data_IF_199467447599
#
_entry.id   IF_199467447599
#
_cell.length_a   1.000
_cell.length_b   1.000
_cell.length_c   1.000
_cell.angle_alpha   90.00
_cell.angle_beta   90.00
_cell.angle_gamma   90.00
#
_symmetry.space_group_name_H-M   'P 1'
#
loop_
_entity.id
_entity.type
_entity.pdbx_description
1 polymer ?
#
# COMPACT_ATOMS: atom_id res chain seq x y z
N UNK A 1 33.87 53.80 57.67
CA UNK A 1 33.28 54.15 56.29
C UNK A 1 34.20 52.74 55.62
N UNK A 2 35.31 52.33 55.78
CA UNK A 2 35.18 51.32 54.91
C UNK A 2 34.62 49.92 55.11
N UNK A 3 34.17 49.43 56.26
CA UNK A 3 33.18 48.08 56.73
C UNK A 3 31.90 48.23 56.31
N UNK A 4 31.33 49.29 56.09
CA UNK A 4 29.97 49.28 55.32
C UNK A 4 29.94 48.95 53.98
N UNK A 5 30.99 49.22 53.07
CA UNK A 5 30.95 48.95 51.38
C UNK A 5 31.09 48.04 51.38
N UNK A 6 32.14 46.92 52.32
CA UNK A 6 31.99 45.32 51.97
C UNK A 6 30.78 44.66 52.32
N UNK A 7 29.85 44.92 53.05
CA UNK A 7 28.82 44.37 53.78
C UNK A 7 27.83 44.22 52.71
N UNK A 8 27.59 45.57 52.04
CA UNK A 8 26.76 45.87 50.73
C UNK A 8 27.08 44.82 49.50
N UNK A 9 28.16 45.21 49.22
CA UNK A 9 29.01 44.37 48.23
C UNK A 9 28.54 42.87 48.33
N UNK A 10 28.69 41.98 49.65
CA UNK A 10 28.68 40.82 49.76
C UNK A 10 27.26 40.46 49.48
N UNK A 11 26.44 41.28 49.64
CA UNK A 11 24.76 40.70 49.80
C UNK A 11 24.25 41.06 48.44
N UNK A 12 24.98 42.02 47.59
CA UNK A 12 24.26 41.72 46.37
C UNK A 12 24.94 40.38 45.56
N UNK A 13 26.40 40.64 45.52
CA UNK A 13 26.67 39.45 44.73
C UNK A 13 26.16 37.61 44.99
N UNK A 14 25.44 37.73 46.60
CA UNK A 14 24.60 36.49 46.64
C UNK A 14 23.30 36.72 46.14
N UNK A 15 22.78 37.98 46.21
CA UNK A 15 21.37 38.38 45.17
C UNK A 15 21.55 37.36 43.75
N UNK A 16 22.53 38.30 43.41
CA UNK A 16 22.95 38.03 41.93
C UNK A 16 22.83 36.30 41.59
N UNK A 17 23.60 36.01 42.19
CA UNK A 17 23.93 33.98 42.18
C UNK A 17 22.66 33.65 42.23
N UNK A 18 21.66 34.19 43.61
CA UNK A 18 20.26 33.57 43.79
C UNK A 18 19.36 33.82 42.78
N UNK A 19 19.38 34.69 42.02
CA UNK A 19 18.52 34.98 40.86
C UNK A 19 18.66 34.32 39.45
N UNK A 20 20.05 34.15 39.50
CA UNK A 20 20.81 33.50 38.30
C UNK A 20 20.58 31.93 38.41
N UNK A 21 20.38 31.27 39.75
CA UNK A 21 20.21 30.00 39.73
C UNK A 21 18.26 29.85 39.74
N UNK A 22 17.58 30.56 40.16
CA UNK A 22 16.37 30.36 39.96
C UNK A 22 15.55 30.52 38.31
N UNK A 23 16.57 31.23 37.70
CA UNK A 23 16.41 31.43 35.80
C UNK A 23 16.83 30.20 35.72
N UNK A 24 18.03 29.82 35.90
CA UNK A 24 18.64 28.30 35.51
C UNK A 24 17.84 27.18 35.60
N UNK A 25 17.13 27.03 36.64
CA UNK A 25 16.13 25.70 36.93
C UNK A 25 14.54 26.10 36.30
N UNK A 26 14.54 28.03 36.05
CA UNK A 26 13.63 27.16 35.38
C UNK A 26 13.74 27.23 34.06
N UNK A 27 14.53 27.81 33.38
CA UNK A 27 15.14 27.46 31.98
C UNK A 27 15.70 25.91 31.70
N UNK A 28 15.96 25.51 32.45
CA UNK A 28 16.43 23.51 32.57
C UNK A 28 14.66 22.94 32.42
N UNK A 29 13.97 23.42 33.42
CA UNK A 29 12.71 22.55 33.41
C UNK A 29 11.98 22.52 32.29
N UNK A 30 11.91 24.06 31.15
CA UNK A 30 11.16 24.60 30.05
C UNK A 30 11.87 23.67 28.90
N UNK A 31 13.59 23.50 28.99
CA UNK A 31 13.89 22.35 28.24
C UNK A 31 13.74 21.10 28.09
N UNK A 32 13.41 20.67 29.67
CA UNK A 32 12.78 19.32 29.84
C UNK A 32 11.94 19.07 29.22
N UNK A 33 10.52 19.60 29.69
CA UNK A 33 9.31 20.01 28.76
C UNK A 33 9.16 19.50 27.18
N UNK A 34 10.13 20.50 26.90
CA UNK A 34 10.21 21.06 25.08
C UNK A 34 11.05 19.07 24.78
N UNK A 35 12.16 19.08 25.56
CA UNK A 35 12.85 17.58 24.95
C UNK A 35 11.77 16.54 24.97
N UNK A 36 11.17 16.64 26.12
CA UNK A 36 9.87 15.68 26.45
C UNK A 36 9.20 15.57 25.19
N UNK A 37 8.39 16.50 24.88
CA UNK A 37 6.97 17.05 23.88
C UNK A 37 8.05 16.88 22.44
N UNK A 38 8.97 16.99 22.09
CA UNK A 38 10.03 16.47 20.55
C UNK A 38 10.10 15.12 20.85
N UNK A 39 10.72 14.38 21.62
CA UNK A 39 11.05 12.93 22.01
C UNK A 39 9.70 12.72 21.92
N UNK A 40 8.55 12.75 22.26
CA UNK A 40 7.32 11.75 22.24
C UNK A 40 6.56 11.87 20.67
N UNK A 41 6.16 13.19 20.44
CA UNK A 41 6.40 13.03 18.82
C UNK A 41 7.28 12.40 17.47
N UNK A 42 8.40 12.72 17.96
CA UNK A 42 9.48 11.91 17.11
C UNK A 42 9.28 10.44 17.34
N UNK A 43 8.54 10.07 18.61
CA UNK A 43 8.14 8.13 18.81
C UNK A 43 6.79 8.27 18.22
N UNK A 44 5.77 9.25 18.27
CA UNK A 44 4.85 8.93 17.77
C UNK A 44 4.66 8.79 16.50
N UNK A 45 5.22 9.56 15.48
CA UNK A 45 6.02 9.92 14.11
C UNK A 45 6.17 8.68 13.45
N UNK A 46 7.60 7.80 14.25
CA UNK A 46 8.00 6.71 14.07
C UNK A 46 7.45 5.49 14.05
N UNK A 47 6.48 5.09 15.04
CA UNK A 47 5.56 4.08 15.20
C UNK A 47 4.55 4.39 13.94
N UNK A 48 3.77 5.97 13.57
CA UNK A 48 2.58 5.74 12.76
C UNK A 48 3.44 5.32 11.19
N UNK A 49 4.55 5.66 11.11
CA UNK A 49 5.24 5.03 9.86
C UNK A 49 5.21 3.72 10.02
N UNK A 50 6.23 3.24 10.53
CA UNK A 50 5.70 1.88 10.77
C UNK A 50 5.03 0.48 10.48
N UNK A 51 3.68 1.27 11.24
CA UNK A 51 2.44 0.83 11.22
C UNK A 51 1.78 0.74 9.74
N UNK A 52 2.11 1.60 9.70
CA UNK A 52 1.76 2.10 7.98
C UNK A 52 2.03 1.10 6.76
N UNK A 53 3.56 1.15 7.16
CA UNK A 53 4.79 0.30 6.41
C UNK A 53 4.15 -1.18 6.34
N UNK A 54 3.67 -1.42 7.60
CA UNK A 54 3.73 -3.22 7.62
C UNK A 54 2.33 -3.22 7.04
N UNK A 55 1.30 -2.55 7.32
CA UNK A 55 -0.12 -2.26 6.71
C UNK A 55 0.17 -2.59 5.58
N UNK A 56 1.06 -1.53 4.23
CA UNK A 56 0.92 -1.63 3.20
C UNK A 56 1.58 -2.85 2.88
N UNK A 57 2.95 -3.28 3.13
CA UNK A 57 3.23 -4.62 2.81
C UNK A 57 2.05 -5.98 2.94
N UNK A 58 1.73 -6.23 4.22
CA UNK A 58 0.78 -6.87 4.23
C UNK A 58 -0.92 -7.18 3.67
N UNK A 59 -1.07 -5.65 2.99
CA UNK A 59 -1.75 -5.91 1.80
C UNK A 59 -1.76 -6.07 0.24
N UNK A 60 0.06 -5.49 0.33
CA UNK A 60 0.42 -6.62 -1.25
C UNK A 60 0.67 -7.73 -0.70
N UNK A 61 1.32 -8.04 -0.05
CA UNK A 61 1.23 -9.75 0.06
C UNK A 61 -0.07 -10.56 -0.23
N UNK A 62 -1.53 -9.83 0.88
CA UNK A 62 -2.39 -10.80 0.79
C UNK A 62 -3.29 -10.68 -0.76
N UNK A 63 -2.82 -9.60 -1.66
CA UNK A 63 -3.55 -9.31 -2.89
C UNK A 63 -2.38 -10.29 -4.09
N UNK A 64 -0.79 -9.96 -3.76
CA UNK A 64 -0.30 -11.37 -4.65
C UNK A 64 -0.19 -12.92 -4.65
N UNK A 65 -0.82 -12.83 -2.89
CA UNK A 65 -1.24 -14.16 -3.20
C UNK A 65 -2.68 -14.57 -3.50
N UNK A 66 -3.52 -13.50 -3.45
CA UNK A 66 -4.93 -13.91 -3.84
C UNK A 66 -5.33 -13.83 -5.64
N UNK A 67 -4.46 -13.54 -5.94
CA UNK A 67 -4.07 -13.37 -7.67
C UNK A 67 -3.24 -14.46 -7.84
N UNK A 68 -2.24 -15.03 -7.32
CA UNK A 68 -1.52 -16.32 -7.14
C UNK A 68 -2.24 -17.69 -6.98
N UNK A 69 -3.17 -17.72 -6.25
CA UNK A 69 -4.03 -18.39 -5.77
C UNK A 69 -5.26 -18.63 -6.84
N UNK A 70 -5.82 -17.47 -7.21
CA UNK A 70 -6.62 -17.85 -8.21
C UNK A 70 -6.44 -18.17 -9.91
N UNK A 71 -4.97 -17.67 -9.84
CA UNK A 71 -4.42 -18.35 -11.44
C UNK A 71 -4.23 -19.49 -10.57
N UNK A 72 -3.53 -20.11 -10.05
CA UNK A 72 -3.60 -21.66 -10.15
C UNK A 72 -4.39 -22.57 -9.95
N UNK A 73 -5.71 -22.02 -9.89
CA UNK A 73 -7.10 -22.20 -9.58
C UNK A 73 -7.26 -22.35 -10.98
N UNK A 74 -7.43 -21.75 -11.45
CA UNK A 74 -7.71 -21.47 -13.14
C UNK A 74 -6.74 -22.38 -13.91
N UNK A 75 -5.64 -22.88 -13.59
CA UNK A 75 -4.76 -23.62 -14.43
C UNK A 75 -4.84 -24.88 -13.91
N UNK A 76 -5.49 -25.20 -12.37
CA UNK A 76 -5.54 -26.44 -12.31
C UNK A 76 -6.92 -27.16 -12.71
N UNK A 77 -7.86 -26.28 -13.14
CA UNK A 77 -8.66 -26.30 -13.74
C UNK A 77 -8.89 -26.99 -14.97
N UNK A 78 -7.93 -26.35 -16.11
CA UNK A 78 -7.34 -26.86 -17.34
C UNK A 78 -6.52 -27.35 -17.16
N UNK A 79 -5.65 -28.07 -15.98
CA UNK A 79 -4.73 -29.63 -16.11
C UNK A 79 -6.19 -30.88 -15.65
N UNK A 80 -7.15 -30.35 -15.16
CA UNK A 80 -7.86 -31.75 -14.92
C UNK A 80 -9.02 -31.86 -16.37
N UNK A 81 -9.37 -30.62 -17.25
CA UNK A 81 -9.60 -30.72 -18.37
C UNK A 81 -8.62 -31.75 -18.95
N UNK A 82 -7.60 -31.01 -19.31
CA UNK A 82 -6.17 -31.91 -20.22
C UNK A 82 -5.75 -33.52 -19.78
N UNK A 83 -6.39 -33.96 -18.53
CA UNK A 83 -6.19 -35.40 -18.17
C UNK A 83 -7.64 -36.12 -18.26
N UNK A 84 -8.65 -35.40 -18.71
CA UNK A 84 -9.53 -35.77 -19.01
C UNK A 84 -10.02 -36.51 -20.10
N UNK A 85 -9.63 -38.22 -20.18
CA UNK A 85 -9.62 -38.97 -21.04
C UNK A 85 -11.15 -39.26 -21.86
N UNK A 86 -11.96 -39.40 -21.11
CA UNK A 86 -13.45 -38.89 -21.48
C UNK A 86 -13.77 -38.26 -22.33
N UNK A 87 -13.30 -37.12 -22.27
CA UNK A 87 -13.36 -36.06 -23.19
C UNK A 87 -12.82 -35.71 -24.18
N UNK A 88 -11.47 -35.87 -23.89
CA UNK A 88 -10.66 -36.32 -25.46
C UNK A 88 -11.32 -37.49 -26.07
N UNK A 89 -11.63 -38.72 -25.93
CA UNK A 89 -12.12 -39.68 -26.70
C UNK A 89 -13.72 -38.72 -27.61
N UNK A 90 -14.15 -38.09 -26.97
CA UNK A 90 -15.21 -37.55 -27.46
C UNK A 90 -14.65 -36.35 -28.31
N UNK A 91 -13.94 -35.45 -28.28
CA UNK A 91 -13.10 -34.64 -29.17
C UNK A 91 -12.89 -35.37 -30.23
N UNK A 92 -11.90 -36.21 -30.43
CA UNK A 92 -11.68 -37.03 -30.98
C UNK A 92 -12.41 -37.72 -32.07
N UNK A 93 -13.90 -38.41 -31.30
CA UNK A 93 -14.53 -38.99 -32.26
C UNK A 93 -15.05 -37.93 -32.82
N UNK A 94 -15.51 -36.87 -32.52
CA UNK A 94 -16.26 -35.80 -33.21
C UNK A 94 -15.41 -34.82 -34.44
N UNK A 95 -14.10 -35.03 -34.04
CA UNK A 95 -13.15 -34.67 -35.21
C UNK A 95 -13.41 -35.61 -36.28
N UNK A 96 -13.10 -37.14 -36.19
CA UNK A 96 -12.93 -38.06 -37.25
C UNK A 96 -14.52 -38.25 -38.06
N UNK A 97 -15.47 -37.98 -37.21
CA UNK A 97 -16.98 -38.66 -37.33
C UNK A 97 -17.42 -37.25 -37.02
N UNK A 98 -17.63 -35.83 -37.00
CA UNK A 98 -18.50 -35.15 -37.08
C UNK A 98 -19.93 -35.60 -36.64
N UNK A 99 -20.35 -35.65 -35.36
CA UNK A 99 -21.90 -36.37 -35.55
C UNK A 99 -22.55 -34.95 -34.47
N UNK A 100 -23.56 -34.77 -34.28
CA UNK A 100 -24.45 -33.68 -33.56
C UNK A 100 -24.32 -33.58 -32.23
N UNK A 101 -24.85 -35.13 -31.91
CA UNK A 101 -25.21 -35.49 -30.57
C UNK A 101 -23.77 -35.46 -29.78
N UNK A 102 -22.56 -35.92 -30.71
CA UNK A 102 -21.16 -35.36 -29.76
C UNK A 102 -21.06 -33.82 -29.34
N UNK A 103 -21.21 -33.29 -30.79
CA UNK A 103 -21.39 -31.85 -30.55
C UNK A 103 -22.28 -31.02 -29.57
N UNK A 104 -23.39 -32.08 -28.92
CA UNK A 104 -24.03 -30.78 -27.72
C UNK A 104 -23.41 -31.43 -26.91
N UNK A 105 -23.21 -32.60 -26.67
CA UNK A 105 -22.63 -33.36 -25.70
C UNK A 105 -21.09 -32.58 -25.16
N UNK A 106 -20.04 -32.05 -26.20
CA UNK A 106 -19.43 -31.50 -25.83
C UNK A 106 -19.62 -29.43 -25.74
N UNK A 107 -20.85 -29.16 -26.25
CA UNK A 107 -21.43 -27.79 -25.86
C UNK A 107 -21.71 -27.90 -24.65
N UNK A 108 -22.74 -28.84 -24.16
CA UNK A 108 -23.58 -29.12 -22.58
C UNK A 108 -22.15 -29.18 -21.75
N UNK A 109 -21.13 -29.76 -21.83
CA UNK A 109 -19.79 -29.86 -21.05
C UNK A 109 -19.27 -28.33 -20.74
N UNK A 110 -18.89 -27.58 -21.70
CA UNK A 110 -18.41 -26.56 -21.73
C UNK A 110 -19.43 -25.60 -21.23
N UNK A 111 -20.85 -25.10 -21.14
CA UNK A 111 -21.64 -24.75 -20.54
C UNK A 111 -21.60 -25.22 -19.48
N UNK A 112 -21.38 -25.94 -19.00
CA UNK A 112 -21.75 -26.13 -17.47
C UNK A 112 -20.41 -26.21 -16.49
N UNK A 113 -19.11 -25.98 -16.96
CA UNK A 113 -18.29 -25.05 -16.99
C UNK A 113 -17.94 -24.09 -17.04
N UNK A 114 -18.68 -23.59 -17.90
CA UNK A 114 -18.85 -21.65 -17.96
C UNK A 114 -19.35 -21.08 -16.70
N UNK A 115 -20.80 -22.01 -16.80
CA UNK A 115 -21.64 -21.74 -15.54
C UNK A 115 -20.97 -21.59 -13.61
N UNK A 116 -20.22 -22.56 -13.57
CA UNK A 116 -20.00 -23.17 -12.63
C UNK A 116 -18.42 -22.20 -11.80
N UNK A 117 -17.88 -22.23 -13.23
CA UNK A 117 -16.13 -21.54 -12.74
C UNK A 117 -16.44 -20.39 -13.50
N UNK A 118 -16.89 -19.56 -14.20
CA UNK A 118 -17.65 -18.00 -14.07
C UNK A 118 -16.17 -17.76 -15.31
N UNK A 119 -16.38 -18.82 -16.37
CA UNK A 119 -15.72 -18.58 -17.85
C UNK A 119 -16.81 -17.84 -18.82
N UNK A 120 -15.75 -16.28 -19.20
CA UNK A 120 -17.01 -15.75 -20.50
C UNK A 120 -17.04 -16.58 -21.51
N UNK A 121 -16.03 -17.10 -22.05
CA UNK A 121 -16.87 -17.89 -23.06
C UNK A 121 -15.60 -18.89 -22.99
N UNK A 122 -15.24 -20.52 -23.75
CA UNK A 122 -14.84 -21.69 -23.92
C UNK A 122 -15.15 -21.87 -25.59
N UNK A 123 -13.45 -22.27 -25.91
CA UNK A 123 -13.41 -22.56 -27.34
C UNK A 123 -12.22 -23.86 -27.58
N UNK A 124 -13.16 -24.89 -28.39
CA UNK A 124 -12.23 -26.27 -28.62
C UNK A 124 -11.58 -25.45 -29.94
N UNK A 125 -10.58 -25.68 -29.58
CA UNK A 125 -9.06 -25.42 -31.00
C UNK A 125 -8.72 -26.97 -31.75
N UNK A 126 -7.62 -26.61 -32.68
CA UNK A 126 -6.80 -27.52 -33.14
C UNK A 126 -5.84 -27.56 -32.91
N UNK A 127 -4.73 -27.96 -33.27
CA UNK A 127 -3.63 -27.76 -32.99
C UNK A 127 -2.60 -26.85 -33.72
N UNK A 128 -3.15 -26.30 -34.59
CA UNK A 128 -2.61 -24.99 -35.22
C UNK A 128 -3.27 -23.79 -35.00
N UNK A 129 -4.12 -23.72 -33.52
CA UNK A 129 -4.75 -23.00 -32.91
C UNK A 129 -6.63 -22.17 -33.85
N UNK A 130 -6.96 -22.91 -34.83
CA UNK A 130 -8.66 -22.76 -35.39
C UNK A 130 -9.40 -23.10 -34.46
N UNK A 131 -10.41 -22.01 -34.31
CA UNK A 131 -11.31 -22.09 -33.73
C UNK A 131 -11.78 -23.30 -34.47
N UNK A 132 -12.52 -24.43 -33.78
CA UNK A 132 -13.47 -25.65 -34.14
C UNK A 132 -15.24 -25.64 -33.65
N UNK A 133 -14.87 -25.50 -32.03
CA UNK A 133 -16.38 -24.87 -31.56
C UNK A 133 -15.68 -23.80 -30.44
N UNK A 134 -17.02 -23.09 -30.23
CA UNK A 134 -17.14 -21.72 -29.32
C UNK A 134 -18.81 -22.27 -28.60
N UNK A 135 -18.43 -21.78 -27.19
CA UNK A 135 -19.45 -22.08 -26.18
C UNK A 135 -20.64 -20.32 -26.68
N UNK A 136 -20.29 -19.59 -26.41
CA UNK A 136 -20.68 -18.50 -26.92
C UNK A 136 -20.73 -17.61 -28.18
N UNK A 137 -21.57 -17.39 -29.43
CA UNK A 137 -21.24 -16.67 -30.58
C UNK A 137 -20.04 -15.45 -30.33
N UNK A 138 -18.74 -15.52 -31.33
CA UNK A 138 -18.05 -14.25 -30.78
C UNK A 138 -17.45 -13.82 -31.97
N UNK A 139 -17.32 -12.19 -32.47
CA UNK A 139 -16.68 -12.33 -33.43
C UNK A 139 -15.48 -12.24 -33.57
N UNK A 140 -14.72 -12.26 -32.61
CA UNK A 140 -13.32 -11.89 -32.97
C UNK A 140 -12.67 -13.15 -33.45
N UNK A 141 -11.48 -13.13 -33.76
CA UNK A 141 -10.39 -14.10 -34.36
C UNK A 141 -9.59 -13.78 -33.03
N UNK A 142 -8.94 -15.29 -32.96
CA UNK A 142 -8.07 -15.51 -31.78
C UNK A 142 -6.62 -14.49 -32.09
N UNK A 143 -6.18 -13.77 -31.67
CA UNK A 143 -4.99 -12.98 -31.27
C UNK A 143 -3.72 -14.19 -31.82
N UNK A 144 -3.04 -13.50 -32.29
CA UNK A 144 -1.62 -14.32 -33.07
C UNK A 144 -0.79 -14.68 -31.39
N UNK A 145 -1.04 -14.17 -30.34
CA UNK A 145 -0.56 -14.59 -28.68
C UNK A 145 -1.11 -15.34 -28.61
N UNK A 146 -2.25 -16.03 -28.89
CA UNK A 146 -3.15 -16.82 -28.19
C UNK A 146 -2.66 -18.49 -29.08
N UNK A 147 -2.48 -18.25 -30.63
CA UNK A 147 -2.19 -19.42 -31.12
C UNK A 147 -0.62 -19.83 -30.36
N UNK A 148 0.22 -18.55 -30.43
CA UNK A 148 1.86 -19.16 -29.99
C UNK A 148 1.18 -20.08 -28.09
N UNK A 149 0.10 -19.39 -27.40
CA UNK A 149 0.18 -19.95 -26.28
C UNK A 149 -0.17 -21.36 -26.52
N UNK A 150 -0.84 -21.75 -27.45
CA UNK A 150 -1.79 -23.30 -27.55
C UNK A 150 -0.53 -23.61 -28.87
N UNK A 151 0.74 -23.41 -28.73
CA UNK A 151 1.86 -24.40 -29.72
C UNK A 151 2.10 -24.31 -28.52
N UNK A 152 2.34 -23.89 -27.10
CA UNK A 152 3.26 -23.67 -26.28
C UNK A 152 2.61 -24.82 -24.77
N UNK A 153 1.45 -25.06 -25.21
CA UNK A 153 0.74 -25.64 -24.38
C UNK A 153 0.73 -27.28 -24.84
N UNK A 154 0.72 -27.49 -26.14
CA UNK A 154 1.18 -28.47 -26.42
C UNK A 154 2.48 -29.43 -26.29
N UNK A 155 3.66 -28.37 -26.73
CA UNK A 155 4.63 -28.80 -26.55
C UNK A 155 5.17 -28.99 -25.07
N UNK A 156 4.44 -28.21 -24.28
CA UNK A 156 5.31 -28.67 -22.86
C UNK A 156 4.22 -29.48 -22.10
N UNK A 157 3.01 -29.64 -22.81
CA UNK A 157 2.10 -31.01 -22.27
C UNK A 157 1.80 -30.65 -20.84
N UNK A 158 1.93 -29.38 -20.72
CA UNK A 158 1.27 -28.54 -19.38
C UNK A 158 0.07 -27.18 -19.86
N UNK A 159 -0.59 -27.35 -18.75
CA UNK A 159 -1.25 -26.01 -19.15
C UNK A 159 -0.91 -24.59 -18.70
N UNK A 160 -1.16 -23.71 -19.64
CA UNK A 160 -0.97 -22.61 -19.88
C UNK A 160 -1.74 -21.30 -19.58
N UNK A 161 -1.25 -20.07 -18.86
CA UNK A 161 -2.05 -18.94 -19.28
C UNK A 161 -1.34 -17.43 -20.41
N UNK A 162 -2.11 -16.80 -20.65
CA UNK A 162 -2.01 -15.68 -21.31
C UNK A 162 -1.77 -14.55 -20.22
N UNK A 163 -1.36 -13.25 -20.90
CA UNK A 163 -1.92 -11.87 -20.23
C UNK A 163 -2.94 -11.68 -20.49
N UNK A 164 -3.80 -10.20 -19.10
CA UNK A 164 -4.56 -9.56 -19.44
C UNK A 164 -4.37 -8.38 -20.82
N UNK A 165 -5.41 -9.14 -21.75
CA UNK A 165 -5.96 -8.36 -22.83
C UNK A 165 -7.26 -8.12 -23.52
N UNK A 166 -7.16 -7.22 -24.38
CA UNK A 166 -8.61 -7.17 -25.20
C UNK A 166 -8.59 -7.45 -26.64
N UNK A 167 -9.38 -8.48 -26.88
CA UNK A 167 -9.66 -9.15 -28.59
C UNK A 167 -10.42 -7.40 -29.56
N UNK A 168 -9.45 -7.42 -30.95
CA UNK A 168 -9.57 -6.41 -31.51
C UNK A 168 -11.34 -5.92 -31.51
N UNK A 169 -12.17 -6.57 -31.30
CA UNK A 169 -13.36 -6.29 -31.47
C UNK A 169 -14.24 -6.33 -30.04
N UNK A 170 -13.72 -6.31 -28.76
CA UNK A 170 -14.41 -6.48 -27.80
C UNK A 170 -13.71 -6.01 -27.02
N UNK A 171 -14.43 -4.96 -26.21
CA UNK A 171 -13.72 -4.04 -25.08
C UNK A 171 -13.58 -4.70 -23.73
N UNK A 172 -14.19 -5.08 -23.37
CA UNK A 172 -14.02 -6.35 -22.05
C UNK A 172 -12.71 -7.08 -22.14
N UNK A 173 -11.42 -6.87 -20.73
CA UNK A 173 -10.97 -7.51 -20.57
C UNK A 173 -10.53 -9.25 -20.49
N UNK A 174 -9.97 -10.09 -20.82
CA UNK A 174 -9.92 -11.46 -20.97
C UNK A 174 -8.62 -12.28 -20.45
N UNK A 175 -8.17 -13.14 -19.91
CA UNK A 175 -7.72 -13.64 -19.40
C UNK A 175 -7.82 -15.06 -20.13
N UNK A 176 -6.51 -15.58 -20.84
CA UNK A 176 -6.45 -16.79 -21.66
C UNK A 176 -6.14 -17.94 -20.57
N UNK A 177 -6.83 -19.15 -20.65
CA UNK A 177 -5.80 -21.01 -20.15
C UNK A 177 -5.89 -21.47 -21.22
N UNK A 178 -5.00 -21.91 -21.32
CA UNK A 178 -4.90 -23.03 -22.15
C UNK A 178 -4.73 -24.46 -21.77
N UNK A 179 -6.00 -25.36 -22.41
CA UNK A 179 -5.63 -26.86 -21.85
C UNK A 179 -5.45 -27.44 -23.21
N UNK A 180 -3.95 -28.41 -22.98
CA UNK A 180 -3.91 -29.07 -24.29
C UNK A 180 -4.35 -30.55 -24.44
N UNK A 181 -4.77 -30.86 -25.20
CA UNK A 181 -5.85 -32.25 -25.50
C UNK A 181 -4.78 -33.03 -26.05
N UNK A 182 -5.06 -34.53 -25.50
CA UNK A 182 -4.06 -35.55 -26.13
C UNK A 182 -5.09 -37.31 -26.07
N UNK A 183 -4.99 -37.45 -27.28
CA UNK A 183 -5.20 -38.87 -27.79
C UNK A 183 -4.27 -39.62 -26.78
N UNK A 184 -4.64 -40.18 -25.79
CA UNK A 184 -4.05 -41.06 -25.02
C UNK A 184 -4.09 -42.73 -25.76
N UNK A 185 -4.95 -43.24 -26.29
CA UNK A 185 -4.83 -44.31 -27.18
C UNK A 185 -4.14 -45.13 -27.89
N UNK A 186 -3.34 -44.33 -28.00
CA UNK A 186 -1.96 -44.86 -28.60
C UNK A 186 -0.70 -45.41 -27.47
N UNK A 187 0.13 -45.88 -28.42
CA UNK A 187 1.57 -46.16 -27.28
C UNK A 187 2.31 -44.88 -27.07
N UNK A 188 2.16 -43.44 -27.75
CA UNK A 188 2.39 -42.19 -27.17
C UNK A 188 1.30 -40.94 -27.48
N UNK A 189 1.12 -40.31 -26.17
CA UNK A 189 -0.06 -39.69 -26.54
C UNK A 189 0.38 -38.31 -27.53
N UNK A 190 -0.54 -38.23 -28.58
CA UNK A 190 -0.80 -37.26 -29.50
C UNK A 190 -1.51 -36.40 -29.63
N UNK A 191 -1.04 -35.07 -29.48
CA UNK A 191 -2.03 -33.70 -29.58
C UNK A 191 -3.46 -34.08 -30.52
N UNK A 192 -4.33 -33.68 -30.15
CA UNK A 192 -5.71 -33.47 -31.10
C UNK A 192 -6.36 -32.27 -30.63
N UNK A 193 -5.78 -31.14 -30.17
CA UNK A 193 -5.99 -29.43 -30.20
C UNK A 193 -5.96 -29.00 -28.82
N UNK A 194 -6.67 -28.41 -28.44
CA UNK A 194 -6.76 -27.85 -27.08
C UNK A 194 -7.94 -27.08 -26.94
N UNK A 195 -8.28 -26.71 -25.45
CA UNK A 195 -9.40 -25.82 -25.18
C UNK A 195 -8.88 -24.63 -24.66
N UNK A 196 -9.01 -23.56 -24.82
CA UNK A 196 -9.13 -22.21 -24.67
C UNK A 196 -10.58 -22.63 -23.43
N UNK A 197 -9.99 -21.60 -22.38
CA UNK A 197 -10.79 -20.96 -21.02
C UNK A 197 -10.70 -19.69 -21.13
N UNK A 198 -11.22 -18.71 -21.41
CA UNK A 198 -11.55 -17.11 -21.36
C UNK A 198 -12.42 -17.13 -20.20
N UNK A 199 -11.52 -16.27 -19.24
CA UNK A 199 -11.75 -16.10 -18.00
C UNK A 199 -11.94 -14.39 -17.90
N UNK A 200 -13.02 -13.98 -16.95
CA UNK A 200 -13.29 -12.38 -16.99
C UNK A 200 -12.42 -11.44 -15.98
N UNK A 201 -11.97 -10.59 -16.08
CA UNK A 201 -10.98 -10.38 -15.42
C UNK A 201 -11.72 -9.43 -14.21
N UNK A 202 -13.19 -8.90 -14.61
CA UNK A 202 -13.95 -8.32 -13.77
C UNK A 202 -14.92 -8.90 -13.20
N UNK A 203 -14.88 -10.67 -13.04
CA UNK A 203 -15.57 -11.38 -12.19
C UNK A 203 -15.15 -11.65 -10.85
N UNK A 204 -13.05 -11.62 -10.91
CA UNK A 204 -12.85 -11.80 -9.64
C UNK A 204 -11.35 -10.80 -9.67
N UNK A 205 -10.62 -10.77 -10.41
CA UNK A 205 -9.41 -10.10 -10.64
C UNK A 205 -9.44 -8.51 -9.93
N UNK A 206 -10.10 -7.52 -10.98
CA UNK A 206 -10.52 -6.55 -10.43
C UNK A 206 -11.31 -6.39 -9.01
N UNK A 207 -12.41 -6.79 -8.53
CA UNK A 207 -12.88 -6.63 -7.23
C UNK A 207 -11.67 -6.82 -6.72
N UNK A 208 -11.18 -8.06 -6.55
CA UNK A 208 -10.13 -7.98 -5.81
C UNK A 208 -8.64 -6.96 -5.05
N UNK A 209 -8.31 -6.56 -6.36
CA UNK A 209 -7.82 -5.01 -6.27
C UNK A 209 -8.62 -3.98 -5.94
N UNK A 210 -9.70 -3.78 -6.48
CA UNK A 210 -10.21 -2.60 -5.86
C UNK A 210 -10.74 -2.72 -4.19
N UNK A 211 -10.86 -3.71 -3.92
CA UNK A 211 -11.11 -3.83 -2.26
C UNK A 211 -9.81 -3.74 -1.40
N UNK A 212 -10.61 -2.74 -0.84
CA UNK A 212 -9.24 -1.68 0.50
C UNK A 212 -9.83 -2.59 2.26
N UNK A 213 -9.08 -2.71 2.98
CA UNK A 213 -9.65 -3.42 4.13
C UNK A 213 -9.99 -2.58 5.25
N UNK A 214 -9.30 -0.79 5.02
CA UNK A 214 -9.77 -0.13 5.99
C UNK A 214 -10.67 1.26 4.87
N UNK A 215 -10.80 2.38 5.61
CA UNK A 215 -11.77 3.42 4.68
C UNK A 215 -10.49 4.16 4.62
N UNK A 216 -10.26 4.16 3.08
CA UNK A 216 -9.11 5.13 2.93
C UNK A 216 -9.91 5.68 1.29
N UNK A 217 -9.91 7.39 1.28
CA UNK A 217 -10.11 8.09 0.09
C UNK A 217 -8.99 7.93 -1.22
N UNK A 218 -7.50 7.66 -0.53
CA UNK A 218 -6.29 7.57 -1.63
C UNK A 218 -5.91 6.34 -1.97
N UNK A 219 -5.89 5.65 -0.88
CA UNK A 219 -5.53 4.19 -1.00
C UNK A 219 -6.39 3.21 -2.55
N UNK A 220 -5.33 2.87 -2.96
CA UNK A 220 -5.75 1.50 -3.68
C UNK A 220 -4.60 1.18 -4.37
N UNK A 221 -4.87 -0.50 -4.87
CA UNK A 221 -3.82 -1.44 -5.28
C UNK A 221 -4.41 -1.37 -6.87
N UNK A 222 -2.58 -0.96 -7.34
CA UNK A 222 -2.47 -1.43 -8.62
C UNK A 222 -2.06 -2.29 -8.92
N UNK A 223 -1.98 -3.14 -10.44
CA UNK A 223 -1.54 -4.53 -10.94
C UNK A 223 -0.88 -4.06 -12.33
N UNK A 224 0.54 -4.23 -12.35
CA UNK A 224 1.16 -3.40 -13.66
C UNK A 224 2.39 -4.80 -14.01
N UNK A 225 2.25 -4.92 -15.32
CA UNK A 225 3.51 -5.61 -16.01
C UNK A 225 4.14 -4.89 -16.81
N UNK A 226 5.69 -5.37 -17.44
CA UNK A 226 5.94 -4.63 -18.62
C UNK A 226 5.52 -5.25 -19.75
N UNK A 227 5.96 -4.39 -20.49
CA UNK A 227 5.41 -3.90 -21.86
C UNK A 227 6.45 -3.50 -22.87
N UNK A 228 7.57 -3.80 -23.18
CA UNK A 228 8.68 -3.47 -23.69
C UNK A 228 9.61 -2.56 -23.25
N UNK A 229 9.68 -1.20 -23.13
CA UNK A 229 9.80 -0.17 -22.50
C UNK A 229 9.15 0.56 -21.58
N UNK A 230 7.99 0.14 -21.09
CA UNK A 230 6.46 1.01 -20.29
C UNK A 230 6.41 -0.15 -19.76
N UNK A 231 5.65 0.57 -18.62
CA UNK A 231 4.88 0.04 -17.59
C UNK A 231 3.46 -0.16 -18.07
N UNK A 232 2.58 -1.11 -18.04
CA UNK A 232 1.01 -0.97 -18.14
C UNK A 232 0.41 -1.26 -16.65
N UNK A 233 -0.45 -0.60 -16.67
CA UNK A 233 -1.72 -0.85 -15.53
C UNK A 233 -2.83 -1.66 -16.47
N UNK A 234 -2.94 -2.59 -15.38
CA UNK A 234 -3.90 -4.03 -15.87
C UNK A 234 -5.06 -4.15 -15.56
N UNK A 235 -5.24 -3.23 -14.60
CA UNK A 235 -6.91 -3.10 -13.57
C UNK A 235 -6.66 -1.47 -13.91
N UNK A 236 -8.50 -1.22 -13.73
CA UNK A 236 -9.02 0.06 -13.54
C UNK A 236 -8.51 0.60 -12.60
N UNK A 237 -8.03 2.07 -12.53
CA UNK A 237 -7.37 2.83 -11.26
C UNK A 237 -8.64 3.99 -10.61
N UNK A 238 -8.43 4.01 -9.46
CA UNK A 238 -9.72 5.14 -8.60
C UNK A 238 -9.60 6.50 -9.45
N UNK A 239 -8.39 6.50 -9.49
CA UNK A 239 -8.28 8.06 -9.99
C UNK A 239 -7.70 8.21 -11.38
N UNK A 240 -8.28 7.16 -12.32
CA UNK A 240 -7.98 6.93 -13.89
C UNK A 240 -9.18 5.87 -14.50
N UNK A 241 -10.33 6.21 -14.38
CA UNK A 241 -11.06 5.88 -15.40
C UNK A 241 -10.37 5.13 -16.65
N UNK A 242 -10.51 3.97 -17.17
CA UNK A 242 -10.76 3.43 -18.92
C UNK A 242 -8.76 3.61 -18.60
N UNK A 243 -8.28 3.22 -17.36
CA UNK A 243 -7.02 3.38 -17.27
C UNK A 243 -6.29 1.78 -17.41
N UNK A 244 -7.22 0.63 -17.40
CA UNK A 244 -6.70 -0.76 -17.53
C UNK A 244 -6.41 -0.92 -19.32
N UNK A 245 -4.88 -1.54 -19.27
CA UNK A 245 -4.64 -1.75 -20.47
C UNK A 245 -4.48 -0.63 -21.51
N UNK A 246 -4.85 0.31 -21.26
CA UNK A 246 -4.48 1.64 -21.96
C UNK A 246 -3.48 2.57 -21.16
N UNK A 247 -3.52 2.61 -20.16
CA UNK A 247 -2.59 3.93 -19.13
C UNK A 247 -0.91 3.24 -19.51
N UNK A 248 -0.08 4.03 -19.96
CA UNK A 248 1.50 3.72 -20.03
C UNK A 248 2.39 4.99 -19.46
N UNK A 249 3.18 4.17 -19.01
CA UNK A 249 4.18 5.05 -18.00
C UNK A 249 5.85 4.52 -18.56
N UNK A 250 6.68 5.57 -18.71
CA UNK A 250 8.05 4.73 -19.65
C UNK A 250 8.63 4.72 -17.77
N UNK A 251 9.04 3.14 -17.92
CA UNK A 251 9.79 2.15 -17.45
C UNK A 251 11.45 2.59 -16.37
N UNK A 252 12.05 4.02 -17.47
CA UNK A 252 13.01 4.66 -16.71
C UNK A 252 12.58 5.73 -15.36
N UNK A 253 11.26 6.49 -15.57
CA UNK A 253 10.81 6.80 -14.57
C UNK A 253 11.06 6.15 -12.88
N UNK A 254 11.92 7.26 -12.85
CA UNK A 254 12.93 6.27 -11.53
C UNK A 254 11.85 7.04 -9.99
N UNK A 255 11.11 7.97 -10.46
CA UNK A 255 10.29 8.17 -8.75
C UNK A 255 8.96 7.52 -8.87
N UNK A 256 8.61 6.94 -9.77
CA UNK A 256 7.33 6.07 -10.47
C UNK A 256 7.06 4.56 -9.84
N UNK A 257 6.76 4.13 -8.49
CA UNK A 257 6.81 3.04 -7.69
C UNK A 257 6.40 1.71 -8.86
N UNK A 258 5.54 1.95 -9.98
CA UNK A 258 5.30 1.00 -11.27
C UNK A 258 6.27 0.38 -11.34
N UNK A 259 7.03 1.80 -11.88
CA UNK A 259 8.12 1.56 -12.51
C UNK A 259 9.88 0.50 -11.91
N UNK A 260 9.86 0.93 -10.67
CA UNK A 260 10.67 0.42 -10.17
C UNK A 260 9.82 -1.16 -9.34
N UNK A 261 8.75 -1.54 -9.37
CA UNK A 261 8.72 -2.87 -9.09
C UNK A 261 8.81 -3.50 -10.29
N UNK A 262 8.95 -2.93 -11.11
CA UNK A 262 9.02 -4.01 -12.80
C UNK A 262 10.76 -4.19 -13.05
N UNK A 263 11.71 -2.72 -12.02
CA UNK A 263 13.42 -2.97 -12.27
C UNK A 263 13.75 -3.97 -11.11
N UNK A 264 12.51 -4.56 -10.60
CA UNK A 264 12.96 -5.61 -9.79
C UNK A 264 12.94 -5.02 -8.11
N UNK A 265 12.89 -3.79 -8.19
CA UNK A 265 12.79 -3.50 -6.47
C UNK A 265 11.38 -4.16 -5.46
N UNK A 266 11.39 -4.33 -4.30
CA UNK A 266 10.56 -5.00 -3.74
C UNK A 266 10.27 -3.92 -2.37
N UNK A 267 8.85 -4.37 -1.60
CA UNK A 267 9.06 -3.59 -0.36
C UNK A 267 8.48 -2.51 -0.46
N UNK A 268 9.02 -1.45 0.71
CA UNK A 268 8.38 0.22 0.32
C UNK A 268 9.46 0.76 -0.07
N UNK A 269 8.61 1.87 -1.07
CA UNK A 269 8.84 2.61 -1.81
C UNK A 269 8.14 3.87 -1.89
N UNK A 270 9.16 5.20 -1.17
CA UNK A 270 8.73 6.81 -1.49
C UNK A 270 8.44 6.90 -2.69
N UNK A 271 7.60 7.64 -3.42
CA UNK A 271 7.67 8.08 -4.82
C UNK A 271 6.71 9.13 -5.08
N UNK A 272 6.60 9.09 -6.48
CA UNK A 272 5.23 9.99 -7.07
C UNK A 272 4.61 8.75 -8.08
N UNK A 273 2.83 8.80 -7.83
CA UNK A 273 2.48 8.32 -8.75
C UNK A 273 1.90 8.43 -10.23
N UNK A 274 1.43 7.92 -10.89
CA UNK A 274 1.23 8.58 -12.31
C UNK A 274 0.45 9.71 -12.34
N UNK A 275 -0.38 9.85 -11.14
CA UNK A 275 -0.89 11.50 -11.06
C UNK A 275 0.31 12.71 -10.63
N UNK A 276 1.66 11.99 -10.61
CA UNK A 276 2.28 12.73 -9.85
C UNK A 276 2.56 13.39 -8.48
N UNK A 277 1.63 12.43 -7.72
CA UNK A 277 0.87 12.97 -6.44
C UNK A 277 2.28 12.00 -5.80
N UNK A 278 2.64 12.73 -4.30
CA UNK A 278 3.29 11.85 -3.48
C UNK A 278 2.82 10.76 -2.79
N UNK A 279 3.49 9.43 -3.03
CA UNK A 279 2.74 8.46 -2.32
C UNK A 279 3.48 7.36 -1.24
N UNK A 280 3.21 6.62 -0.50
CA UNK A 280 3.85 5.55 -0.19
C UNK A 280 3.46 4.23 -0.42
N UNK A 281 3.56 3.47 -1.05
CA UNK A 281 3.70 1.97 -1.95
C UNK A 281 4.64 1.24 -1.53
N UNK A 282 3.83 -0.08 -1.02
CA UNK A 282 4.73 -1.21 -1.20
C UNK A 282 4.42 -1.85 -2.24
N UNK A 283 5.77 -2.83 -2.74
CA UNK A 283 6.02 -3.39 -4.31
C UNK A 283 6.04 -4.81 -3.73
N UNK A 284 5.04 -5.61 -4.24
CA UNK A 284 5.39 -7.08 -4.26
C UNK A 284 4.99 -8.03 -5.48
N UNK A 285 6.16 -7.99 -6.01
CA UNK A 285 6.09 -9.48 -7.42
C UNK A 285 4.87 -10.37 -7.30
N UNK A 286 4.10 -11.34 -8.46
CA UNK A 286 3.52 -11.81 -8.30
C UNK A 286 3.85 -13.07 -8.74
N UNK A 287 4.20 -14.28 -8.16
CA UNK A 287 5.05 -15.60 -8.02
C UNK A 287 4.35 -15.96 -9.90
N UNK A 288 5.37 -17.00 -10.98
CA UNK A 288 5.16 -17.73 -11.75
C UNK A 288 4.00 -16.45 -12.84
N UNK A 289 4.50 -15.07 -12.88
CA UNK A 289 3.83 -14.24 -13.65
C UNK A 289 5.35 -13.11 -13.96
N UNK A 290 4.99 -12.10 -14.83
CA UNK A 290 5.83 -10.76 -15.22
C UNK A 290 4.66 -9.71 -14.30
N UNK A 291 3.88 -9.97 -13.38
CA UNK A 291 2.91 -8.83 -13.06
C UNK A 291 3.49 -8.75 -11.66
N UNK A 292 3.12 -7.54 -11.16
CA UNK A 292 3.85 -6.69 -9.77
C UNK A 292 2.49 -5.83 -9.29
N UNK A 293 2.37 -6.16 -7.70
CA UNK A 293 1.21 -5.96 -6.89
C UNK A 293 1.98 -4.34 -6.29
N UNK A 294 1.36 -3.04 -6.81
CA UNK A 294 1.24 -1.86 -6.07
C UNK A 294 0.61 -1.38 -4.87
N UNK A 295 0.37 -1.56 -4.06
CA UNK A 295 -0.72 -0.99 -2.77
C UNK A 295 0.16 0.01 -1.96
N UNK A 296 -0.86 0.93 -2.58
CA UNK A 296 -0.32 3.02 -2.36
C UNK A 296 -1.43 3.83 -1.61
N UNK A 297 -1.03 4.82 -1.03
CA UNK A 297 -1.48 5.84 -0.41
C UNK A 297 -1.00 7.36 -0.89
N UNK A 298 -1.61 8.06 -0.80
CA UNK A 298 -1.23 9.40 -0.88
C UNK A 298 -0.95 9.60 0.31
N UNK A 299 0.82 10.21 0.63
CA UNK A 299 1.73 10.84 1.31
C UNK A 299 0.96 11.77 2.43
N UNK A 300 -0.14 12.38 1.93
CA UNK A 300 -0.79 13.25 2.44
C UNK A 300 -2.23 13.23 3.65
N UNK A 301 -2.76 11.49 2.89
CA UNK A 301 -3.48 10.98 3.93
C UNK A 301 -3.05 10.28 4.92
N UNK A 302 -1.93 9.80 4.55
CA UNK A 302 -1.35 8.75 5.09
C UNK A 302 -0.50 9.35 6.19
N UNK A 303 -0.03 10.72 6.25
CA UNK A 303 -0.22 11.67 7.27
C UNK A 303 -0.90 12.41 8.48
N UNK A 304 -1.91 12.74 7.83
CA UNK A 304 -2.99 13.26 7.96
C UNK A 304 -3.40 12.77 9.75
N UNK A 305 -3.45 11.58 10.56
CA UNK A 305 -3.99 11.20 11.70
C UNK A 305 -2.24 11.49 12.42
N UNK A 306 -1.14 11.38 12.04
CA UNK A 306 0.26 12.06 12.47
C UNK A 306 0.06 13.57 13.19
N UNK A 307 -0.28 14.06 11.67
CA UNK A 307 -0.31 15.61 12.20
C UNK A 307 -1.34 15.81 13.35
N UNK A 308 -2.28 15.45 13.67
CA UNK A 308 -3.28 15.68 14.33
C UNK A 308 -2.88 15.46 15.84
N UNK A 309 -1.97 14.36 15.58
CA UNK A 309 -1.45 14.05 17.19
C UNK A 309 -0.26 14.88 17.17
N UNK A 310 0.62 15.17 16.79
CA UNK A 310 1.80 15.90 16.68
C UNK A 310 1.37 17.67 17.24
N UNK A 311 -0.06 18.06 16.61
CA UNK A 311 -0.66 19.14 17.19
C UNK A 311 -1.10 19.14 18.24
N UNK A 312 -1.53 17.93 18.55
CA UNK A 312 -2.49 18.13 20.57
C UNK A 312 -0.71 17.44 21.34
N UNK A 313 0.14 17.35 20.90
CA UNK A 313 1.39 17.12 21.70
C UNK A 313 1.73 18.71 21.82
N UNK A 314 1.67 19.48 20.65
CA UNK A 314 2.18 20.79 20.37
C UNK A 314 2.15 21.66 21.10
N UNK A 315 0.12 21.15 21.75
CA UNK A 315 -0.09 22.49 22.36
C UNK A 315 -0.33 22.26 23.87
N UNK A 316 -0.22 20.88 23.99
CA UNK A 316 -0.16 20.71 25.38
C UNK A 316 1.52 20.77 25.95
N UNK A 317 2.65 20.59 25.33
CA UNK A 317 3.43 21.26 25.85
C UNK A 317 3.87 22.80 25.51
N UNK A 318 2.96 23.42 24.68
CA UNK A 318 3.04 25.13 25.04
C UNK A 318 2.04 25.59 26.13
N UNK A 319 0.97 25.02 26.38
CA UNK A 319 0.74 24.82 27.84
C UNK A 319 1.05 24.43 29.19
N UNK A 320 1.81 23.48 29.29
CA UNK A 320 2.94 23.23 30.42
C UNK A 320 4.19 24.17 30.06
N UNK A 321 4.24 24.87 29.27
CA UNK A 321 5.15 25.49 29.42
C UNK A 321 5.04 27.03 29.67
N UNK A 322 4.02 27.06 29.46
CA UNK A 322 3.05 28.51 29.68
C UNK A 322 2.83 28.49 31.27
N UNK A 323 2.21 27.50 31.56
CA UNK A 323 1.76 27.00 33.44
C UNK A 323 3.30 27.18 33.93
N UNK A 324 4.48 26.41 33.30
CA UNK A 324 5.22 26.74 34.04
C UNK A 324 6.42 28.38 34.24
N UNK A 325 6.21 28.55 33.21
CA UNK A 325 6.54 30.20 33.50
C UNK A 325 5.87 31.09 34.10
N UNK A 326 4.10 30.84 34.32
CA UNK A 326 3.49 31.19 35.03
C UNK A 326 3.98 31.35 36.68
N UNK A 327 3.85 29.81 36.36
CA UNK A 327 4.09 29.34 38.23
C UNK A 327 5.55 29.90 38.73
N UNK A 328 6.56 29.90 37.92
CA UNK A 328 7.90 30.65 38.62
C UNK A 328 7.60 31.88 38.68
N UNK A 329 7.18 32.68 37.90
CA UNK A 329 6.31 34.26 38.05
C UNK A 329 5.56 34.66 39.28
N UNK A 330 4.86 33.79 39.44
CA UNK A 330 4.27 34.18 41.11
C UNK A 330 5.46 33.94 41.91
N UNK A 331 5.84 32.36 41.90
CA UNK A 331 7.03 32.18 42.98
C UNK A 331 8.26 33.94 43.01
N UNK A 332 8.33 34.29 41.93
CA UNK A 332 9.35 35.33 42.07
C UNK A 332 8.67 36.65 42.71
N UNK A 333 7.26 36.70 42.50
CA UNK A 333 6.73 37.74 43.31
C UNK A 333 6.27 37.99 44.02
N UNK A 334 5.95 36.57 44.97
CA UNK A 334 6.04 36.27 46.30
C UNK A 334 7.35 36.29 46.89
N UNK A 335 8.29 36.28 46.82
CA UNK A 335 9.52 36.17 47.32
C UNK A 335 10.23 37.90 47.52
N UNK A 336 9.65 38.26 46.53
CA UNK A 336 9.57 40.09 46.69
C UNK A 336 8.74 40.75 47.42
N UNK A 337 7.92 40.22 47.64
CA UNK A 337 6.58 41.22 48.89
C UNK A 337 7.25 40.40 50.24
N UNK A 338 7.66 39.54 50.10
CA UNK A 338 8.31 38.86 51.86
C UNK A 338 9.12 39.62 51.74
N UNK A 339 10.06 39.88 51.06
CA UNK A 339 11.59 40.50 51.14
C UNK A 339 11.42 41.98 51.54
N UNK A 340 10.13 42.89 50.90
CA UNK A 340 9.98 44.39 51.23
C UNK A 340 9.09 44.08 52.47
N UNK A 341 8.49 43.05 53.24
CA UNK A 341 7.58 43.60 54.32
C UNK A 341 8.72 43.40 55.60
N UNK A 342 9.89 42.26 55.27
CA UNK A 342 10.83 42.19 56.36
C UNK A 342 11.87 43.25 56.66
N UNK A 343 12.46 44.27 54.99
CA UNK A 343 12.94 45.54 54.73
C UNK A 343 12.12 46.59 55.53
N UNK A 344 10.80 46.29 55.71
CA UNK A 344 9.73 47.41 55.82
C UNK A 344 10.00 46.96 58.02
N UNK A 345 9.62 45.95 58.47
CA UNK A 345 9.51 45.87 59.63
C UNK A 345 11.12 45.90 60.21
N UNK A 346 12.20 45.96 59.78
CA UNK A 346 13.50 46.10 59.99
C UNK A 346 13.95 47.38 60.41
N UNK A 347 13.23 48.39 59.53
CA UNK A 347 13.46 49.78 59.23
C UNK A 347 12.72 50.67 60.19
N UNK A 348 11.34 49.80 60.32
CA UNK A 348 10.30 50.96 61.86
C UNK A 348 10.74 49.99 62.70
N UNK A 349 11.58 49.49 63.03
CA UNK A 349 12.54 48.75 64.43
C UNK A 349 13.55 49.76 64.40
N UNK A 350 14.31 50.04 63.34
CA UNK A 350 15.52 50.60 63.51
C UNK A 350 14.98 52.46 63.69
N UNK A 351 13.31 52.60 63.31
CA UNK A 351 13.18 53.95 63.72
C UNK A 351 13.01 53.97 65.08
N UNK A 352 12.19 53.30 65.67
CA UNK A 352 11.66 53.07 67.13
C UNK A 352 12.94 53.54 68.00
N UNK A 353 14.20 52.35 67.75
CA UNK A 353 15.25 52.28 68.48
C UNK A 353 16.02 54.14 68.45
N UNK A 354 16.26 54.60 67.45
CA UNK A 354 16.67 55.50 67.12
C UNK A 354 15.98 56.48 68.13
N UNK A 355 14.44 56.50 67.91
CA UNK A 355 13.89 57.70 68.80
C UNK A 355 13.96 57.39 70.08
N UNK A 356 14.27 56.40 70.75
CA UNK A 356 14.02 55.68 72.04
C UNK A 356 15.96 56.45 72.45
N UNK A 357 16.72 55.97 71.83
CA UNK A 357 17.91 56.83 71.92
C UNK A 357 18.27 58.09 72.12
N UNK A 358 17.26 59.11 71.10
CA UNK A 358 17.30 60.57 71.41
C UNK A 358 16.58 61.01 71.98
N UNK A 359 15.64 60.43 73.32
CA UNK A 359 15.21 60.75 73.84
C UNK A 359 16.11 60.98 75.89
N UNK A 360 16.82 60.47 75.55
CA UNK A 360 18.31 60.32 77.10
C UNK A 360 19.60 61.46 76.43
#
# INVERSE_FOLDING_TARGET
MAVSSRIHGISADARRRAQFRFVAVCLLVLALIAGSGYFLYETQARHAREQLDAQLLTIADLKAEQINQWRNERLSHAEVLSGNTVFAAAVRRWQTTPDARISAQIHQYFASLAVHYHYANIFLLDTEGHIRMRLHPSASALSPDVVELVHRAIQSRQPVHGEVHHYADETAPHIDFIAPIFDLDGPQPKPIGAVLLQADPNAFLYPVLQSWPTPSETSETLLVRRDGNDVIYINELRHAPDAALKLRRPLDEATLPAAQALLGRTGIFDGLDHRKEPVIAALKPVAGTGWHVIAKVDRREALASTMLIARLIALLTAGLMLGTIAFFAVLWQSRDKHRYRALFEAESVNRELQERFSTV
#
